data_IF_376696304113
#
_entry.id   IF_376696304113
#
_cell.length_a   1.000
_cell.length_b   1.000
_cell.length_c   1.000
_cell.angle_alpha   90.00
_cell.angle_beta   90.00
_cell.angle_gamma   90.00
#
_symmetry.space_group_name_H-M   'P 1'
#
loop_
_entity.id
_entity.type
_entity.pdbx_description
1 polymer ?
#
# COMPACT_ATOMS: atom_id res chain seq x y z
N UNK A 1 5.03 -15.98 9.24
CA UNK A 1 4.46 -14.50 8.48
C UNK A 1 3.95 -14.48 7.21
N UNK A 2 2.79 -13.76 8.29
CA UNK A 2 1.77 -12.75 6.63
C UNK A 2 1.81 -12.56 5.48
N UNK A 3 1.63 -12.78 4.45
CA UNK A 3 1.67 -11.83 3.45
C UNK A 3 1.36 -10.71 3.21
N UNK A 4 1.77 -9.35 3.02
CA UNK A 4 1.62 -7.90 3.36
C UNK A 4 1.42 -7.58 1.67
N UNK A 5 0.19 -6.66 1.57
CA UNK A 5 0.30 -5.78 0.77
C UNK A 5 0.19 -4.44 0.77
N UNK A 6 0.99 -4.25 0.14
CA UNK A 6 1.39 -2.54 0.27
C UNK A 6 0.96 -1.58 -1.01
N UNK A 7 0.02 -0.86 -0.90
CA UNK A 7 -0.57 -0.20 -1.48
C UNK A 7 -0.48 1.62 -1.48
N UNK A 8 0.55 1.82 -2.27
CA UNK A 8 1.33 2.81 -2.30
C UNK A 8 1.57 3.54 -3.87
N UNK A 9 2.59 4.07 -4.05
CA UNK A 9 2.84 5.34 -5.42
C UNK A 9 2.30 6.82 -4.99
N UNK A 10 2.24 7.01 -3.89
CA UNK A 10 1.45 8.18 -3.34
C UNK A 10 2.60 9.18 -2.68
N UNK A 11 3.73 9.58 -2.74
CA UNK A 11 4.31 9.08 -4.21
C UNK A 11 5.06 7.85 -4.14
N UNK A 12 5.81 7.41 -5.16
CA UNK A 12 6.83 6.08 -5.11
C UNK A 12 7.59 6.17 -4.65
N UNK A 13 8.78 7.18 -4.69
CA UNK A 13 9.57 7.41 -3.72
C UNK A 13 9.49 6.88 -1.92
N UNK A 14 8.09 7.89 -1.74
CA UNK A 14 7.86 7.23 -0.70
C UNK A 14 7.97 5.74 0.04
N UNK A 15 7.38 5.28 -1.48
CA UNK A 15 7.25 3.30 -0.98
C UNK A 15 8.65 2.97 -0.70
N UNK A 16 9.53 2.98 -1.14
CA UNK A 16 10.82 2.66 -1.33
C UNK A 16 11.55 2.22 0.34
N UNK A 17 10.97 3.44 1.31
CA UNK A 17 11.46 2.89 2.47
C UNK A 17 10.78 1.67 3.58
N UNK A 18 9.14 1.77 2.88
CA UNK A 18 8.54 0.79 3.46
C UNK A 18 8.82 -0.51 3.00
N UNK A 19 8.94 -0.67 1.69
CA UNK A 19 9.61 -2.41 1.65
C UNK A 19 11.04 -1.93 1.77
N UNK A 20 11.91 -1.60 2.39
CA UNK A 20 13.22 -1.62 3.25
C UNK A 20 13.13 -2.28 4.38
N UNK A 21 12.50 -1.05 5.06
CA UNK A 21 12.20 -1.22 6.81
C UNK A 21 12.06 -2.84 7.11
N UNK A 22 10.41 -2.90 5.75
CA UNK A 22 9.68 -4.07 6.37
C UNK A 22 10.41 -5.63 6.06
N UNK A 23 11.62 -5.61 5.15
CA UNK A 23 12.34 -6.41 4.69
C UNK A 23 13.31 -6.22 6.02
N UNK A 24 14.28 -4.98 6.67
CA UNK A 24 15.47 -5.39 7.65
C UNK A 24 14.42 -6.08 8.86
N UNK A 25 13.09 -5.42 8.84
CA UNK A 25 12.72 -6.12 10.10
C UNK A 25 12.43 -7.56 10.11
N UNK A 26 12.14 -7.76 9.23
CA UNK A 26 12.10 -9.78 9.00
C UNK A 26 13.80 -9.78 9.26
N UNK A 27 14.67 -9.50 8.87
CA UNK A 27 15.62 -10.25 8.38
C UNK A 27 16.46 -10.19 9.78
N UNK A 28 16.17 -8.71 10.71
CA UNK A 28 16.27 -8.62 11.87
C UNK A 28 15.84 -9.78 12.65
N UNK A 29 14.86 -9.96 13.09
CA UNK A 29 13.97 -10.83 13.84
C UNK A 29 14.21 -12.32 13.12
N UNK A 30 14.18 -13.25 12.01
CA UNK A 30 14.44 -14.12 11.62
C UNK A 30 15.79 -14.82 11.64
N UNK A 31 16.82 -13.68 11.21
CA UNK A 31 18.32 -13.59 10.89
C UNK A 31 18.05 -14.30 9.11
N UNK A 32 19.50 -14.62 9.34
CA UNK A 32 20.10 -15.56 7.93
C UNK A 32 19.39 -14.63 6.57
N UNK A 33 19.21 -15.37 5.62
CA UNK A 33 18.70 -14.73 4.09
C UNK A 33 16.95 -14.35 4.48
N UNK A 34 16.23 -14.47 5.17
CA UNK A 34 14.53 -14.72 5.52
C UNK A 34 14.52 -12.92 4.94
N UNK A 35 13.62 -12.93 4.14
CA UNK A 35 13.10 -11.43 4.07
C UNK A 35 11.38 -12.05 3.99
N UNK A 36 10.66 -10.14 3.51
CA UNK A 36 9.18 -10.43 3.98
C UNK A 36 8.16 -10.95 3.34
N UNK A 37 7.16 -11.30 2.70
CA UNK A 37 6.09 -12.06 2.09
C UNK A 37 5.36 -10.51 1.40
N UNK A 38 5.65 -10.00 0.39
CA UNK A 38 5.27 -8.70 -0.08
C UNK A 38 3.79 -8.96 -1.40
N UNK A 39 3.14 -8.10 -1.31
CA UNK A 39 2.70 -8.11 -2.81
C UNK A 39 2.47 -6.57 -3.07
N UNK A 40 3.17 -5.49 -3.76
CA UNK A 40 2.68 -4.32 -4.44
C UNK A 40 1.86 -4.24 -5.17
N UNK A 41 1.07 -3.02 -5.14
CA UNK A 41 0.50 -2.31 -6.00
C UNK A 41 0.48 -1.01 -5.76
N UNK A 42 1.04 -0.30 -7.37
CA UNK A 42 1.58 1.05 -6.97
C UNK A 42 0.38 1.53 -7.97
N UNK A 43 -0.06 3.04 -7.59
CA UNK A 43 -0.98 3.80 -8.64
C UNK A 43 0.01 4.44 -9.26
N UNK A 44 -0.97 5.03 -10.32
CA UNK A 44 -0.24 6.22 -10.87
C UNK A 44 -0.84 7.49 -10.20
N UNK A 45 0.36 8.42 -9.28
CA UNK A 45 0.02 9.32 -8.74
C UNK A 45 -1.22 10.23 -8.90
N UNK A 46 -0.60 10.36 -10.67
CA UNK A 46 -1.29 11.59 -11.12
C UNK A 46 -2.74 11.79 -10.67
N UNK A 47 -3.04 10.63 -11.24
CA UNK A 47 -5.09 9.91 -10.94
C UNK A 47 -5.37 10.37 -9.47
N UNK A 48 -4.60 9.94 -8.62
CA UNK A 48 -4.99 9.70 -7.38
C UNK A 48 -5.07 12.02 -7.17
N UNK A 49 -3.53 12.86 -7.09
CA UNK A 49 -3.60 13.95 -6.86
C UNK A 49 -4.51 14.67 -7.80
N UNK A 50 -5.15 14.38 -9.14
CA UNK A 50 -6.08 14.80 -9.48
C UNK A 50 -7.99 14.91 -8.49
N UNK A 51 -7.87 13.82 -8.25
CA UNK A 51 -8.78 13.39 -7.32
C UNK A 51 -8.96 13.89 -6.30
N UNK A 52 -7.22 14.46 -5.05
CA UNK A 52 -7.30 15.43 -3.83
C UNK A 52 -7.90 16.48 -4.27
N UNK A 53 -7.01 16.86 -5.84
CA UNK A 53 -7.50 18.59 -6.08
C UNK A 53 -8.90 19.12 -6.33
N UNK A 54 -9.22 18.19 -6.99
CA UNK A 54 -11.18 18.28 -7.22
C UNK A 54 -11.93 17.99 -6.08
N UNK A 55 -11.20 17.57 -4.28
CA UNK A 55 -12.08 16.82 -4.02
C UNK A 55 -12.92 15.56 -3.80
N UNK A 56 -12.69 14.97 -4.91
CA UNK A 56 -13.12 13.65 -5.31
C UNK A 56 -12.84 12.66 -4.54
N UNK A 57 -12.98 12.85 -2.94
CA UNK A 57 -12.52 11.73 -1.92
C UNK A 57 -13.33 10.23 -2.27
N UNK A 58 -14.50 10.39 -2.90
CA UNK A 58 -14.82 8.89 -2.61
C UNK A 58 -14.20 8.14 -3.81
N UNK A 59 -14.14 8.73 -4.92
CA UNK A 59 -13.25 7.97 -6.22
C UNK A 59 -12.03 7.97 -6.20
N UNK A 60 -11.47 8.73 -5.16
CA UNK A 60 -9.77 8.01 -4.82
C UNK A 60 -10.12 6.84 -3.68
N UNK A 61 -10.72 6.97 -3.12
CA UNK A 61 -11.42 5.43 -2.37
C UNK A 61 -11.38 4.46 -3.06
N UNK A 62 -12.55 4.34 -3.95
CA UNK A 62 -12.94 3.29 -5.10
C UNK A 62 -11.83 3.04 -5.45
N UNK A 63 -10.48 3.82 -5.99
CA UNK A 63 -9.85 3.26 -6.66
C UNK A 63 -8.39 2.61 -6.03
N UNK A 64 -8.31 3.04 -4.85
CA UNK A 64 -7.72 2.53 -3.72
C UNK A 64 -8.26 1.29 -3.45
N UNK A 65 -9.78 0.84 -2.93
CA UNK A 65 -10.13 -0.27 -2.36
C UNK A 65 -10.25 -1.14 -3.69
N UNK A 66 -10.44 -1.03 -4.75
CA UNK A 66 -9.97 -2.02 -5.93
C UNK A 66 -9.29 -2.18 -5.77
N UNK A 67 -7.59 -1.38 -5.73
CA UNK A 67 -5.98 -1.80 -5.36
C UNK A 67 -5.98 -3.20 -4.80
N UNK A 68 -6.89 -2.78 -3.04
CA UNK A 68 -6.86 -3.75 -2.47
C UNK A 68 -7.12 -4.67 -2.32
N UNK A 69 -8.83 -5.01 -2.73
CA UNK A 69 -9.21 -6.76 -3.63
C UNK A 69 -8.38 -7.20 -4.15
N UNK A 70 -7.62 -6.47 -5.14
CA UNK A 70 -6.50 -7.16 -6.32
C UNK A 70 -5.35 -7.64 -5.54
N UNK A 71 -4.39 -6.79 -4.23
CA UNK A 71 -4.07 -7.39 -3.36
C UNK A 71 -4.19 -8.43 -2.77
N UNK A 72 -6.04 -8.26 -2.40
CA UNK A 72 -6.24 -9.34 -1.25
C UNK A 72 -6.36 -11.09 -2.46
N UNK A 73 -6.94 -10.83 -3.41
CA UNK A 73 -6.94 -11.79 -4.50
C UNK A 73 -5.77 -12.54 -4.94
N UNK A 74 -4.46 -11.78 -4.93
CA UNK A 74 -3.22 -12.34 -5.01
C UNK A 74 -2.88 -12.89 -3.56
N UNK A 75 -3.51 -13.12 -2.66
CA UNK A 75 -3.16 -13.66 -0.97
C UNK A 75 -2.52 -12.77 -0.36
N UNK A 76 -2.75 -11.36 -0.36
CA UNK A 76 -2.31 -11.02 0.69
C UNK A 76 -3.29 -10.55 1.84
N UNK A 77 -2.94 -10.72 3.14
CA UNK A 77 -3.47 -11.22 4.32
C UNK A 77 -3.88 -9.95 5.23
N UNK A 78 -3.02 -9.07 4.66
CA UNK A 78 -3.27 -7.54 5.49
C UNK A 78 -3.05 -6.26 4.41
N UNK A 79 -3.31 -5.16 4.45
CA UNK A 79 -3.44 -4.21 3.48
C UNK A 79 -2.51 -2.94 4.54
N UNK A 80 -1.37 -2.61 3.78
CA UNK A 80 -0.98 -1.74 4.36
C UNK A 80 -0.98 -0.47 3.33
N UNK A 81 -1.54 1.02 3.44
CA UNK A 81 -1.70 1.71 2.94
C UNK A 81 -0.57 3.47 3.19
N UNK A 82 0.34 2.92 1.97
CA UNK A 82 1.65 3.89 1.98
C UNK A 82 1.71 5.36 1.94
N UNK A 83 0.82 6.39 2.49
CA UNK A 83 0.56 7.56 2.80
C UNK A 83 -0.05 8.23 3.91
N UNK A 84 -0.30 9.16 4.06
CA UNK A 84 -1.05 9.98 5.34
C UNK A 84 -2.22 10.60 4.37
N UNK A 85 -1.76 10.91 3.60
CA UNK A 85 -3.17 11.67 3.58
C UNK A 85 -4.18 10.83 2.83
N UNK A 86 -4.09 9.83 2.41
CA UNK A 86 -5.14 9.18 1.75
C UNK A 86 -5.60 8.14 2.75
N UNK A 87 -5.32 7.93 3.91
CA UNK A 87 -6.02 7.48 5.63
C UNK A 87 -7.58 8.35 5.51
N UNK A 88 -7.47 9.36 4.74
CA UNK A 88 -8.84 10.10 4.72
C UNK A 88 -10.07 9.20 4.39
N UNK A 89 -9.62 8.25 3.17
CA UNK A 89 -10.69 7.36 3.14
C UNK A 89 -10.06 5.98 3.21
N UNK A 90 -9.77 5.30 4.14
CA UNK A 90 -9.21 4.18 4.76
C UNK A 90 -10.44 3.26 4.90
N UNK A 91 -11.70 4.41 5.53
CA UNK A 91 -12.79 3.46 5.83
C UNK A 91 -13.35 2.91 4.80
N UNK A 92 -13.20 3.27 3.48
CA UNK A 92 -13.50 2.35 1.76
C UNK A 92 -12.91 1.42 1.93
N UNK A 93 -11.79 1.19 2.58
CA UNK A 93 -10.26 0.27 2.37
C UNK A 93 -10.58 -1.50 3.10
N UNK A 94 -11.20 -1.08 4.59
CA UNK A 94 -11.33 -1.98 5.21
C UNK A 94 -11.99 -3.57 5.02
#
# INVERSE_FOLDING_TARGET
>A
MKTIGLLGGMSWESMIPYYKLINEGIKHQLGGLHSARLHLHRVDFHEIEECQRNGEWDKAGELLANAALGLQRAGAEAIVLCTNTMHKVSDMIE
#
